data_IF_433264216632
#
_entry.id   IF_433264216632
#
_cell.length_a   1.000
_cell.length_b   1.000
_cell.length_c   1.000
_cell.angle_alpha   90.00
_cell.angle_beta   90.00
_cell.angle_gamma   90.00
#
_symmetry.space_group_name_H-M   'P 1'
#
loop_
_entity.id
_entity.type
_entity.pdbx_description
1 polymer ?
#
# COMPACT_ATOMS: atom_id res chain seq x y z
N UNK A 1 1.66 -7.63 19.72
CA UNK A 1 2.90 -8.35 19.12
C UNK A 1 2.50 -9.27 17.89
N UNK A 2 2.60 -8.79 16.78
CA UNK A 2 2.26 -9.71 15.70
C UNK A 2 3.19 -9.92 15.26
N UNK A 3 4.10 -11.18 16.01
CA UNK A 3 4.85 -11.24 15.58
C UNK A 3 5.38 -12.26 14.38
N UNK A 4 5.86 -12.65 13.83
CA UNK A 4 6.78 -14.26 13.03
C UNK A 4 5.61 -14.85 13.37
N UNK A 5 5.02 -15.85 12.01
CA UNK A 5 4.14 -17.13 12.34
C UNK A 5 5.19 -18.19 12.76
N UNK A 6 4.19 -18.93 13.88
CA UNK A 6 5.15 -19.66 14.09
C UNK A 6 5.55 -21.19 13.36
N UNK A 7 6.25 -22.34 13.36
CA UNK A 7 6.38 -22.56 12.79
C UNK A 7 5.32 -23.71 12.18
N UNK A 8 4.37 -24.38 12.59
CA UNK A 8 2.89 -25.30 12.12
C UNK A 8 2.22 -24.01 10.99
N UNK A 9 2.50 -22.74 10.92
CA UNK A 9 2.36 -21.95 9.98
C UNK A 9 2.54 -22.36 8.40
N UNK A 10 4.08 -22.35 8.54
CA UNK A 10 5.03 -22.88 6.84
C UNK A 10 4.69 -24.08 7.23
N UNK A 11 3.10 -24.50 6.28
CA UNK A 11 3.03 -26.08 5.61
C UNK A 11 4.45 -26.82 4.76
N UNK A 12 4.44 -27.95 4.63
CA UNK A 12 4.99 -28.74 4.21
C UNK A 12 5.00 -28.73 2.88
N UNK A 13 3.75 -28.07 2.53
CA UNK A 13 3.61 -27.67 0.81
C UNK A 13 3.95 -26.40 0.26
N UNK A 14 4.56 -26.01 0.88
CA UNK A 14 4.94 -24.32 0.28
C UNK A 14 5.85 -24.72 -0.92
N UNK A 15 6.61 -26.35 -1.46
CA UNK A 15 7.20 -26.18 -2.49
C UNK A 15 6.43 -26.70 -3.78
N UNK A 16 5.26 -26.65 -3.30
CA UNK A 16 3.99 -27.42 -3.90
C UNK A 16 3.53 -25.82 -5.32
N UNK A 17 3.56 -26.32 -6.66
CA UNK A 17 3.19 -24.74 -7.68
C UNK A 17 1.48 -24.50 -7.22
N UNK A 18 0.48 -25.08 -6.60
CA UNK A 18 -0.39 -24.74 -6.65
C UNK A 18 -0.71 -24.44 -4.82
N UNK A 19 0.21 -24.28 -4.34
CA UNK A 19 0.04 -24.17 -3.22
C UNK A 19 0.04 -22.36 -3.07
N UNK A 20 -1.40 -22.32 -2.62
CA UNK A 20 -2.04 -20.55 -2.00
C UNK A 20 -1.20 -20.12 -1.08
N UNK A 21 -0.83 -18.76 -0.52
CA UNK A 21 -0.41 -18.44 0.44
C UNK A 21 -1.26 -18.38 1.53
N UNK A 22 -1.59 -18.22 3.09
CA UNK A 22 -2.37 -18.41 3.77
C UNK A 22 -2.25 -16.67 3.76
N UNK A 23 -3.16 -15.91 3.20
CA UNK A 23 -2.94 -14.75 3.55
C UNK A 23 -4.33 -14.29 4.50
N UNK A 24 -4.35 -15.00 5.48
CA UNK A 24 -5.73 -14.92 6.36
C UNK A 24 -7.06 -14.94 5.82
N UNK A 25 -8.06 -14.85 6.50
CA UNK A 25 -9.43 -14.34 6.33
C UNK A 25 -9.38 -12.51 6.43
N UNK A 26 -8.44 -12.26 7.15
CA UNK A 26 -8.40 -10.83 7.56
C UNK A 26 -8.02 -10.01 6.36
N UNK A 27 -7.59 -10.50 5.05
CA UNK A 27 -6.90 -9.49 3.53
C UNK A 27 -7.80 -8.32 3.84
N UNK A 28 -7.52 -7.44 4.72
CA UNK A 28 -8.12 -6.10 5.46
C UNK A 28 -8.59 -5.01 4.03
N UNK A 29 -9.89 -5.46 3.52
CA UNK A 29 -9.98 -5.06 2.38
C UNK A 29 -9.75 -3.17 2.06
N UNK A 30 -8.85 -2.97 2.25
CA UNK A 30 -8.45 -1.29 1.99
C UNK A 30 -9.63 -0.47 1.90
N UNK A 31 -10.02 -0.06 2.47
CA UNK A 31 -11.16 1.02 2.00
C UNK A 31 -10.92 1.61 1.18
N UNK A 32 -11.75 2.32 0.18
CA UNK A 32 -11.81 3.80 -0.97
C UNK A 32 -11.04 4.60 0.20
N UNK A 33 -11.77 4.53 1.28
CA UNK A 33 -11.35 6.04 2.31
C UNK A 33 -9.60 6.35 2.49
N UNK A 34 -9.73 4.75 3.12
CA UNK A 34 -8.06 4.36 3.92
C UNK A 34 -7.25 4.40 2.46
N UNK A 35 -7.43 4.30 0.78
CA UNK A 35 -7.10 4.34 -0.06
C UNK A 35 -6.57 5.81 -0.01
N UNK A 36 -7.60 6.80 -0.21
CA UNK A 36 -7.53 8.10 -0.42
C UNK A 36 -6.84 8.54 0.64
N UNK A 37 -6.76 8.03 2.20
CA UNK A 37 -6.08 9.03 3.30
C UNK A 37 -4.55 8.60 2.97
N UNK A 38 -4.13 7.31 2.08
CA UNK A 38 -2.56 7.21 1.69
C UNK A 38 -2.32 7.64 0.50
N UNK A 39 -2.95 7.67 -0.13
CA UNK A 39 -2.28 8.28 -1.56
C UNK A 39 -2.50 10.06 -0.99
N UNK A 40 -3.50 10.48 0.21
CA UNK A 40 -2.93 12.13 0.48
C UNK A 40 -1.54 11.71 1.34
N UNK A 41 -1.36 11.08 1.83
CA UNK A 41 -0.12 11.14 2.93
C UNK A 41 1.26 11.01 2.16
N UNK A 42 1.01 10.20 1.23
CA UNK A 42 2.23 9.73 0.19
C UNK A 42 2.58 11.47 -0.66
N UNK A 43 1.28 11.78 -1.08
CA UNK A 43 1.51 13.22 -1.50
C UNK A 43 2.48 14.13 -1.05
N UNK A 44 1.56 13.91 0.37
CA UNK A 44 2.55 15.35 1.24
C UNK A 44 4.03 14.64 1.45
N UNK A 45 4.32 13.81 1.71
CA UNK A 45 5.37 12.79 1.99
C UNK A 45 6.34 13.31 1.10
N UNK A 46 6.11 12.98 -0.26
CA UNK A 46 7.19 13.41 -1.38
C UNK A 46 7.28 14.90 -1.70
N UNK A 47 6.21 15.74 -1.31
CA UNK A 47 6.42 17.21 -1.82
C UNK A 47 7.49 17.53 -0.68
N UNK A 48 7.95 17.16 0.27
CA UNK A 48 9.01 17.74 1.24
C UNK A 48 10.72 17.21 0.83
N UNK A 49 10.74 16.17 -0.38
CA UNK A 49 11.66 16.64 -0.79
C UNK A 49 11.86 17.19 -2.15
N UNK A 50 10.77 18.36 -2.43
CA UNK A 50 11.42 19.16 -3.92
C UNK A 50 10.78 18.24 -5.15
N UNK A 51 9.91 17.05 -4.96
CA UNK A 51 9.60 16.42 -5.95
C UNK A 51 8.61 17.06 -6.60
N UNK A 52 8.63 16.67 -8.09
CA UNK A 52 7.33 17.69 -8.90
C UNK A 52 6.41 17.42 -8.81
N UNK A 53 5.10 18.29 -8.88
CA UNK A 53 3.87 17.55 -8.64
C UNK A 53 3.36 16.47 -9.65
N UNK A 54 4.11 16.54 -11.05
CA UNK A 54 3.76 15.77 -11.65
C UNK A 54 4.37 14.54 -11.83
N UNK A 55 5.52 14.52 -11.28
CA UNK A 55 6.00 13.28 -11.21
C UNK A 55 5.19 12.35 -9.57
N UNK A 56 5.24 13.32 -8.54
CA UNK A 56 4.50 12.58 -7.54
C UNK A 56 2.80 12.18 -8.13
N UNK A 57 2.23 12.62 -8.66
CA UNK A 57 1.32 12.27 -9.69
C UNK A 57 1.30 10.50 -10.24
N UNK A 58 2.31 10.87 -11.26
CA UNK A 58 2.65 9.64 -11.76
C UNK A 58 2.73 8.21 -10.72
N UNK A 59 3.95 8.74 -9.49
CA UNK A 59 3.95 7.94 -8.80
C UNK A 59 3.16 7.23 -7.73
N UNK A 60 2.17 8.00 -7.44
CA UNK A 60 0.98 7.88 -6.53
C UNK A 60 -0.30 7.33 -7.19
N UNK A 61 -0.21 7.66 -8.40
CA UNK A 61 -0.95 6.58 -9.20
C UNK A 61 -2.30 7.99 -9.74
N UNK A 62 -2.40 9.08 -9.18
CA UNK A 62 -3.53 9.98 -9.46
C UNK A 62 -3.19 11.54 -10.33
N UNK A 63 -4.11 12.54 -10.51
CA UNK A 63 -3.99 13.19 -11.13
C UNK A 63 -3.14 14.25 -10.61
N UNK A 64 -2.62 15.40 -11.15
CA UNK A 64 -1.71 16.85 -10.72
C UNK A 64 -2.86 17.44 -10.17
N UNK A 65 -3.65 17.87 -10.39
CA UNK A 65 -4.76 18.61 -10.00
C UNK A 65 -5.06 18.03 -8.35
N UNK A 66 -5.47 16.42 -8.44
CA UNK A 66 -5.43 15.71 -7.38
C UNK A 66 -4.52 16.15 -6.16
N UNK A 67 -3.18 16.24 -6.45
CA UNK A 67 -1.95 16.54 -5.83
C UNK A 67 -1.48 17.98 -5.32
N UNK A 68 -2.10 18.95 -6.49
CA UNK A 68 -2.28 20.38 -6.26
C UNK A 68 -3.46 20.42 -5.09
N UNK A 69 -4.79 19.77 -4.62
CA UNK A 69 -5.50 20.27 -3.89
C UNK A 69 -5.09 19.52 -2.63
N UNK A 70 -4.24 19.05 -2.67
CA UNK A 70 -3.70 18.18 -1.57
C UNK A 70 -2.69 19.14 -1.00
N UNK A 71 -1.87 19.87 -1.23
CA UNK A 71 -1.07 20.64 -1.04
C UNK A 71 -0.95 22.07 -0.43
N UNK A 72 -2.61 22.24 -1.18
CA UNK A 72 -3.18 23.88 -0.74
C UNK A 72 -3.50 23.99 0.60
#
# INVERSE_FOLDING_TARGET
RLGWYGPLAWDDNIDAPAAQPDCGTDAHRVTVSQLAATRSADSRHLSRFGIPHREIAARVGVTEAYVRAQLA
#
